data_IF_610597131980
#
_entry.id   IF_610597131980
#
_cell.length_a   1.000
_cell.length_b   1.000
_cell.length_c   1.000
_cell.angle_alpha   90.00
_cell.angle_beta   90.00
_cell.angle_gamma   90.00
#
_symmetry.space_group_name_H-M   'P 1'
#
loop_
_entity.id
_entity.type
_entity.pdbx_description
1 polymer ?
#
# COMPACT_ATOMS: atom_id res chain seq x y z
N UNK A 1 20.38 17.01 -15.52
CA UNK A 1 18.86 15.76 -15.27
C UNK A 1 17.75 16.26 -15.97
N UNK A 2 17.12 15.06 -16.58
CA UNK A 2 15.65 16.19 -17.13
C UNK A 2 15.01 16.01 -15.57
N UNK A 3 13.72 16.88 -15.54
CA UNK A 3 12.94 16.99 -14.13
C UNK A 3 12.70 15.57 -14.09
N UNK A 4 11.68 15.28 -12.99
CA UNK A 4 11.12 14.03 -12.64
C UNK A 4 10.18 13.96 -13.57
N UNK A 5 9.31 15.05 -13.42
CA UNK A 5 8.03 14.55 -13.73
C UNK A 5 8.32 14.80 -15.37
N UNK A 6 9.05 15.45 -16.40
CA UNK A 6 9.24 15.09 -17.77
C UNK A 6 9.98 13.61 -18.18
N UNK A 7 10.10 12.65 -16.66
CA UNK A 7 10.81 11.38 -16.97
C UNK A 7 9.42 10.72 -17.69
N UNK A 8 10.17 9.50 -18.66
CA UNK A 8 9.09 8.44 -19.39
C UNK A 8 8.17 7.73 -18.27
N UNK A 9 8.87 7.35 -17.15
CA UNK A 9 7.98 6.58 -16.12
C UNK A 9 6.82 7.62 -15.51
N UNK A 10 7.38 8.74 -15.37
CA UNK A 10 6.10 9.84 -14.67
C UNK A 10 4.76 9.86 -16.19
N UNK A 11 5.35 10.17 -16.90
CA UNK A 11 4.78 10.19 -18.13
C UNK A 11 3.30 9.46 -18.27
N UNK A 12 4.03 7.86 -18.04
CA UNK A 12 3.52 6.86 -18.27
C UNK A 12 2.48 6.21 -17.15
N UNK A 13 2.87 7.59 -16.33
CA UNK A 13 2.13 7.21 -14.71
C UNK A 13 2.85 5.49 -14.03
N UNK A 14 3.85 4.97 -14.31
CA UNK A 14 4.36 3.86 -14.31
C UNK A 14 6.00 4.00 -13.67
N UNK A 15 6.26 4.45 -12.42
CA UNK A 15 7.33 5.02 -11.89
C UNK A 15 8.54 3.93 -11.54
N UNK A 16 8.04 2.43 -12.00
CA UNK A 16 9.05 1.71 -11.83
C UNK A 16 9.19 0.86 -13.19
N UNK A 17 9.25 1.68 -14.19
CA UNK A 17 9.04 1.44 -16.00
C UNK A 17 9.08 -0.11 -15.87
N UNK A 18 8.08 -1.03 -15.53
CA UNK A 18 7.69 -2.00 -15.79
C UNK A 18 7.30 -2.28 -16.78
N UNK A 19 7.91 -3.29 -17.64
CA UNK A 19 7.30 -3.77 -18.62
C UNK A 19 5.90 -4.40 -19.17
N UNK A 20 5.51 -4.07 -20.17
CA UNK A 20 4.13 -4.27 -20.27
C UNK A 20 4.03 -5.90 -20.88
N UNK A 21 2.83 -6.66 -20.19
CA UNK A 21 2.46 -8.07 -20.62
C UNK A 21 1.08 -8.02 -20.57
N UNK A 22 0.59 -8.59 -22.10
CA UNK A 22 -0.64 -8.85 -22.06
C UNK A 22 -1.24 -9.83 -21.31
N UNK A 23 -0.12 -10.88 -21.26
CA UNK A 23 -0.26 -12.11 -19.89
C UNK A 23 -0.60 -11.81 -18.44
N UNK A 24 0.15 -10.61 -18.34
CA UNK A 24 -0.16 -9.70 -16.77
C UNK A 24 -0.69 -8.66 -16.53
N UNK A 25 -1.76 -8.69 -16.32
CA UNK A 25 -2.44 -7.44 -16.95
C UNK A 25 -2.37 -6.75 -15.05
N UNK A 26 -1.93 -5.83 -14.76
CA UNK A 26 -1.38 -5.40 -13.79
C UNK A 26 -3.23 -4.59 -13.76
N UNK A 27 -3.25 -4.57 -12.45
CA UNK A 27 -4.65 -3.66 -12.13
C UNK A 27 -4.42 -2.05 -12.29
N UNK A 28 -5.15 -1.05 -13.28
CA UNK A 28 -5.10 -0.17 -13.59
C UNK A 28 -4.12 -0.24 -15.10
N UNK A 29 -3.64 -1.49 -15.20
CA UNK A 29 -3.05 -0.92 -16.72
C UNK A 29 -4.05 -0.91 -18.12
N UNK A 30 -3.65 0.39 -18.65
CA UNK A 30 -4.54 0.38 -19.87
C UNK A 30 -3.94 0.30 -21.11
N UNK A 31 -2.78 0.44 -21.41
CA UNK A 31 -1.84 0.29 -22.35
C UNK A 31 -0.90 0.07 -22.53
N UNK A 32 0.00 -0.56 -23.66
CA UNK A 32 1.18 -0.34 -23.99
C UNK A 32 1.64 1.32 -24.03
N UNK A 33 2.49 1.68 -23.94
CA UNK A 33 3.51 2.52 -24.55
C UNK A 33 3.50 2.72 -26.15
N UNK A 34 3.46 3.90 -26.43
CA UNK A 34 3.05 4.44 -28.31
C UNK A 34 4.57 4.48 -28.31
N UNK A 35 4.65 4.31 -29.87
CA UNK A 35 6.04 4.14 -30.49
C UNK A 35 6.89 2.94 -30.93
N UNK A 36 7.84 3.25 -31.84
CA UNK A 36 8.24 1.89 -32.32
C UNK A 36 9.08 1.22 -31.01
N UNK A 37 9.71 1.75 -29.85
CA UNK A 37 10.44 1.55 -28.83
C UNK A 37 9.88 1.60 -27.76
N UNK A 38 8.39 1.78 -27.90
CA UNK A 38 7.60 1.72 -26.44
C UNK A 38 7.68 -0.13 -26.10
N UNK A 39 7.96 -0.20 -24.60
CA UNK A 39 7.50 -1.27 -23.84
C UNK A 39 6.82 -1.40 -22.39
N UNK A 40 7.22 -0.35 -22.19
CA UNK A 40 6.53 0.25 -20.79
C UNK A 40 5.20 -0.38 -20.91
N UNK A 41 4.67 -0.31 -19.66
CA UNK A 41 3.21 -0.69 -19.46
C UNK A 41 2.84 1.01 -19.14
N UNK A 42 1.76 1.77 -19.71
CA UNK A 42 0.85 2.78 -18.89
C UNK A 42 -0.40 2.34 -18.05
N UNK A 43 0.10 3.11 -16.90
CA UNK A 43 -1.21 3.67 -15.70
C UNK A 43 -2.10 3.84 -16.07
N UNK A 44 -3.58 3.83 -15.48
CA UNK A 44 -4.52 4.93 -15.50
C UNK A 44 -4.42 6.17 -14.85
N UNK A 45 -3.73 5.55 -13.34
CA UNK A 45 -3.38 6.52 -12.61
C UNK A 45 -1.53 6.39 -11.85
N UNK A 46 -0.83 7.24 -11.33
CA UNK A 46 0.04 7.39 -10.56
C UNK A 46 0.44 6.22 -9.42
N UNK A 47 -0.81 6.17 -8.66
CA UNK A 47 -1.04 4.97 -7.58
C UNK A 47 -1.45 4.14 -8.20
N UNK A 48 -1.95 3.36 -9.29
CA UNK A 48 -1.74 2.40 -9.63
C UNK A 48 -0.39 1.66 -10.39
N UNK A 49 0.34 2.96 -10.79
CA UNK A 49 1.62 2.25 -11.05
C UNK A 49 2.07 2.21 -9.56
N UNK A 50 2.22 2.83 -8.46
CA UNK A 50 2.77 2.77 -7.53
C UNK A 50 2.65 1.73 -7.08
N UNK A 51 1.27 1.01 -7.05
CA UNK A 51 0.84 -0.39 -6.60
C UNK A 51 1.24 -1.16 -7.39
N UNK A 52 1.31 -1.35 -8.23
CA UNK A 52 2.33 -2.22 -9.63
C UNK A 52 3.73 -2.60 -8.81
N UNK A 53 4.14 -1.18 -8.94
CA UNK A 53 5.56 -1.51 -7.83
C UNK A 53 5.86 -1.98 -6.81
N UNK A 54 4.79 -1.64 -5.93
CA UNK A 54 4.76 -2.76 -4.48
C UNK A 54 4.74 -3.72 -4.80
N UNK A 55 3.51 -4.54 -5.20
CA UNK A 55 2.96 -5.64 -5.63
C UNK A 55 4.14 -6.33 -6.49
N UNK A 56 4.92 -5.62 -6.92
CA UNK A 56 5.70 -6.76 -7.96
C UNK A 56 6.78 -6.64 -7.00
N UNK A 57 7.64 -5.72 -6.12
CA UNK A 57 8.28 -6.43 -4.75
C UNK A 57 8.01 -6.91 -4.11
N UNK A 58 6.83 -7.21 -3.25
CA UNK A 58 5.86 -7.74 -2.90
C UNK A 58 6.35 -9.60 -3.16
N UNK A 59 6.03 -9.60 -4.43
CA UNK A 59 6.12 -11.02 -5.44
C UNK A 59 7.80 -11.87 -5.47
N UNK A 60 8.31 -10.77 -5.29
CA UNK A 60 9.89 -10.92 -5.36
C UNK A 60 10.43 -11.33 -3.98
N UNK A 61 9.56 -11.33 -3.19
CA UNK A 61 10.00 -12.09 -1.74
C UNK A 61 9.04 -12.96 -1.61
N UNK A 62 7.71 -13.51 -2.05
CA UNK A 62 6.88 -14.34 -1.40
C UNK A 62 7.03 -15.31 -2.37
N UNK A 63 7.48 -15.52 -3.98
CA UNK A 63 8.05 -16.53 -4.85
C UNK A 63 9.60 -16.64 -5.01
N UNK A 64 10.32 -15.70 -4.75
CA UNK A 64 11.91 -15.68 -5.02
C UNK A 64 12.39 -16.02 -3.70
N UNK A 65 12.20 -15.37 -2.48
CA UNK A 65 12.84 -15.12 -1.18
C UNK A 65 13.42 -13.99 -1.37
N UNK A 66 13.39 -12.82 -2.65
CA UNK A 66 14.10 -12.16 -2.77
C UNK A 66 13.41 -10.82 -1.74
N UNK A 67 14.11 -10.44 -0.54
CA UNK A 67 13.74 -9.69 0.51
C UNK A 67 15.34 -8.85 0.71
N UNK A 68 15.76 -9.18 0.37
CA UNK A 68 17.16 -7.98 0.66
C UNK A 68 17.13 -6.49 -0.14
N UNK A 69 17.91 -5.42 -0.49
CA UNK A 69 17.82 -4.42 -1.19
C UNK A 69 18.73 -4.72 -2.55
N UNK A 70 20.24 -5.78 -2.07
CA UNK A 70 20.82 -6.17 -3.08
C UNK A 70 19.90 -7.19 -3.61
N UNK A 71 19.43 -8.47 -3.47
CA UNK A 71 18.77 -9.49 -3.86
C UNK A 71 17.48 -8.95 -5.35
N UNK A 72 17.01 -8.02 -4.76
CA UNK A 72 16.35 -7.26 -5.00
C UNK A 72 16.54 -6.67 -6.35
N UNK A 73 17.13 -5.75 -6.62
CA UNK A 73 17.74 -5.11 -7.19
C UNK A 73 18.82 -5.70 -8.32
N UNK A 74 18.93 -6.75 -8.52
CA UNK A 74 20.12 -7.37 -9.24
C UNK A 74 19.20 -8.35 -9.94
N UNK A 75 17.74 -8.29 -9.68
CA UNK A 75 16.40 -9.05 -10.55
C UNK A 75 15.86 -8.02 -11.02
N UNK A 76 16.11 -6.74 -10.51
CA UNK A 76 15.12 -5.66 -10.89
C UNK A 76 16.34 -5.35 -12.68
N UNK A 77 17.21 -5.20 -12.05
CA UNK A 77 17.92 -4.09 -13.17
C UNK A 77 19.81 -5.02 -13.27
N UNK A 78 19.53 -6.28 -13.69
CA UNK A 78 20.54 -6.76 -14.34
C UNK A 78 21.80 -5.83 -14.30
N UNK A 79 22.77 -6.12 -14.11
CA UNK A 79 24.24 -5.56 -14.21
C UNK A 79 24.78 -5.71 -15.65
N UNK A 80 24.43 -6.42 -16.56
CA UNK A 80 24.44 -6.77 -17.85
C UNK A 80 23.39 -5.16 -18.80
N UNK A 81 22.58 -4.63 -18.22
CA UNK A 81 22.72 -3.10 -18.32
C UNK A 81 22.75 -1.72 -17.80
N UNK A 82 23.34 -2.02 -16.62
CA UNK A 82 23.13 -0.88 -15.51
C UNK A 82 24.21 -1.01 -14.05
N UNK A 83 24.70 -0.50 -14.03
CA UNK A 83 25.65 -0.71 -12.61
C UNK A 83 24.92 -0.79 -11.08
N UNK A 84 24.57 -2.20 -11.05
CA UNK A 84 23.85 -2.13 -9.96
C UNK A 84 23.95 -2.47 -8.40
N UNK A 85 25.12 -2.15 -8.54
CA UNK A 85 26.16 -2.01 -7.33
C UNK A 85 26.05 -0.39 -6.76
N UNK A 86 25.76 0.38 -7.88
CA UNK A 86 25.83 1.70 -7.62
C UNK A 86 24.11 1.86 -7.47
N UNK A 87 23.42 1.76 -7.90
CA UNK A 87 21.44 1.47 -7.79
C UNK A 87 21.69 1.02 -6.00
N UNK A 88 21.75 -0.42 -5.38
CA UNK A 88 22.07 -1.19 -4.27
C UNK A 88 22.44 0.26 -3.44
N UNK A 89 23.96 0.48 -3.42
CA UNK A 89 24.50 1.86 -2.93
C UNK A 89 23.32 2.91 -2.62
N UNK A 90 22.79 3.59 -3.84
CA UNK A 90 21.98 4.50 -3.63
C UNK A 90 20.80 4.10 -2.67
N UNK A 91 20.24 3.22 -2.89
CA UNK A 91 18.36 3.06 -2.53
C UNK A 91 19.31 2.38 -0.74
N UNK A 92 20.10 1.81 -0.51
CA UNK A 92 20.58 1.40 0.55
C UNK A 92 20.87 2.74 1.87
N UNK A 93 21.63 3.97 1.11
CA UNK A 93 21.66 5.21 1.88
C UNK A 93 20.48 6.11 1.68
N UNK A 94 19.32 5.90 0.94
CA UNK A 94 18.17 6.37 0.73
C UNK A 94 17.13 5.79 1.62
N UNK A 95 17.49 4.67 2.29
CA UNK A 95 16.49 3.67 3.17
C UNK A 95 16.89 3.52 4.20
N UNK A 96 18.15 3.90 4.58
CA UNK A 96 18.99 3.61 5.97
C UNK A 96 19.02 1.91 5.59
N UNK A 97 18.52 1.52 4.96
CA UNK A 97 18.67 0.23 5.33
C UNK A 97 20.09 -0.53 4.57
N UNK A 98 20.84 -1.49 5.57
CA UNK A 98 22.10 -2.64 4.21
C UNK A 98 21.43 -3.24 3.23
N UNK A 99 22.08 -3.35 2.43
CA UNK A 99 22.54 -4.08 1.02
C UNK A 99 21.68 -5.68 1.70
N UNK A 100 22.32 -6.29 2.14
CA UNK A 100 21.67 -7.34 2.55
C UNK A 100 20.77 -7.77 4.00
N UNK A 101 20.44 -6.36 4.60
CA UNK A 101 19.50 -6.58 5.51
C UNK A 101 18.34 -7.12 4.91
N UNK A 102 17.59 -8.36 5.41
CA UNK A 102 16.09 -8.78 5.07
C UNK A 102 15.35 -7.46 5.97
N UNK A 103 14.13 -7.69 4.77
CA UNK A 103 13.17 -6.96 4.70
C UNK A 103 12.05 -7.71 4.93
N UNK A 104 11.05 -7.18 5.86
CA UNK A 104 9.47 -7.61 5.83
C UNK A 104 8.82 -6.39 4.35
N UNK A 105 8.75 -7.07 3.32
CA UNK A 105 7.71 -6.29 2.44
C UNK A 105 6.06 -6.36 2.40
N UNK A 106 5.93 -6.82 3.03
CA UNK A 106 4.41 -6.85 3.71
C UNK A 106 4.08 -5.57 4.37
N UNK A 107 5.41 -4.78 5.40
CA UNK A 107 5.18 -4.07 6.37
C UNK A 107 5.73 -2.93 5.41
N UNK A 108 4.80 -1.60 6.14
CA UNK A 108 4.50 -0.46 5.55
C UNK A 108 6.25 0.19 5.61
N UNK A 109 6.69 -0.35 6.73
CA UNK A 109 8.12 0.37 7.15
C UNK A 109 8.94 -0.04 6.34
N UNK A 110 9.39 -0.80 6.01
CA UNK A 110 10.02 -1.53 4.85
C UNK A 110 9.73 -1.25 3.34
N UNK A 111 8.47 -1.31 2.91
CA UNK A 111 8.35 -1.27 1.73
C UNK A 111 8.36 -0.01 1.45
N UNK A 112 7.70 0.93 2.33
CA UNK A 112 7.31 2.52 1.85
C UNK A 112 8.45 3.12 1.47
N UNK A 113 9.36 2.84 2.20
CA UNK A 113 11.04 3.68 2.10
C UNK A 113 11.50 3.32 0.42
N UNK A 114 11.57 1.95 0.47
CA UNK A 114 12.31 0.93 -0.40
C UNK A 114 11.40 1.56 -1.94
N UNK A 115 9.98 1.53 -1.97
CA UNK A 115 9.31 2.24 -3.15
C UNK A 115 9.78 3.67 -3.31
N UNK A 116 9.84 4.47 -2.16
CA UNK A 116 9.86 5.78 -2.44
C UNK A 116 12.06 5.84 -3.06
N UNK A 117 12.62 5.13 -2.78
CA UNK A 117 14.09 4.99 -3.18
C UNK A 117 14.24 4.01 -4.42
N UNK A 118 14.14 3.41 -4.81
CA UNK A 118 13.53 2.98 -6.20
C UNK A 118 12.48 3.98 -7.02
N UNK A 119 11.88 4.59 -7.17
CA UNK A 119 11.03 6.16 -7.49
C UNK A 119 11.96 6.82 -8.12
N UNK A 120 12.79 7.18 -6.90
CA UNK A 120 13.53 8.46 -7.04
C UNK A 120 15.08 8.07 -7.62
N UNK A 121 15.54 7.14 -7.67
CA UNK A 121 16.61 6.74 -8.35
C UNK A 121 15.87 6.48 -10.09
N UNK A 122 14.36 5.64 -10.63
CA UNK A 122 14.39 5.73 -12.15
C UNK A 122 13.66 7.04 -12.60
N UNK A 123 13.18 7.69 -11.93
CA UNK A 123 12.72 9.23 -12.02
C UNK A 123 13.48 10.49 -11.84
N UNK A 124 14.88 9.98 -11.40
CA UNK A 124 15.65 11.56 -11.25
C UNK A 124 15.46 12.01 -10.01
N UNK A 125 14.84 12.03 -9.18
CA UNK A 125 14.10 12.21 -7.99
C UNK A 125 12.22 11.99 -7.52
N UNK A 126 11.98 12.48 -6.74
CA UNK A 126 10.89 11.98 -6.17
C UNK A 126 9.59 13.42 -6.40
N UNK A 127 8.84 13.04 -7.62
CA UNK A 127 7.43 13.52 -8.39
C UNK A 127 6.23 13.60 -7.31
N UNK A 128 6.34 12.50 -6.47
CA UNK A 128 5.32 12.07 -5.68
C UNK A 128 4.80 12.67 -4.30
N UNK A 129 3.89 13.15 -4.15
CA UNK A 129 3.35 14.21 -2.26
C UNK A 129 3.52 12.23 -2.17
N UNK A 130 3.71 12.50 -0.31
CA UNK A 130 3.40 11.18 0.36
C UNK A 130 1.96 10.63 0.42
N UNK A 131 0.98 11.21 0.15
CA UNK A 131 -0.39 10.51 0.50
C UNK A 131 -0.64 9.98 -1.12
N UNK A 132 0.44 10.21 -2.74
CA UNK A 132 0.05 9.34 -3.87
C UNK A 132 1.23 8.08 -3.30
N UNK A 133 1.84 8.56 -3.16
CA UNK A 133 2.65 7.04 -2.25
C UNK A 133 1.99 6.44 -1.43
N UNK A 134 1.19 6.35 -0.45
CA UNK A 134 0.75 5.81 0.35
C UNK A 134 -0.88 5.23 0.06
N UNK A 135 -1.18 5.75 -0.98
CA UNK A 135 -2.59 5.35 -1.54
C UNK A 135 -2.24 4.23 -2.47
N UNK A 136 -1.06 4.33 -3.47
CA UNK A 136 -0.42 3.12 -4.18
C UNK A 136 -0.01 1.83 -3.16
N UNK A 137 0.65 1.96 -2.16
CA UNK A 137 0.74 0.87 -1.02
C UNK A 137 -0.42 0.92 -0.57
N UNK A 138 -1.30 1.48 0.01
CA UNK A 138 -2.85 1.07 0.26
C UNK A 138 -3.77 0.08 -0.54
N UNK A 139 -3.31 0.39 -1.85
CA UNK A 139 -4.04 -0.72 -3.34
C UNK A 139 -3.00 -1.63 -3.49
N UNK A 140 -1.98 -1.62 -2.62
CA UNK A 140 -1.20 -3.16 -2.72
C UNK A 140 -1.45 -3.59 -1.66
N UNK A 141 -1.85 -3.41 -0.99
CA UNK A 141 -2.20 -4.23 0.32
C UNK A 141 -1.46 -4.02 1.57
N UNK A 142 -0.61 -2.98 1.31
CA UNK A 142 0.16 -2.39 2.69
C UNK A 142 0.06 -1.44 3.34
N UNK A 143 -0.95 -1.28 4.11
CA UNK A 143 -1.46 -0.13 5.41
C UNK A 143 -0.45 0.26 5.88
N UNK A 144 -0.29 2.16 6.10
CA UNK A 144 0.47 2.47 7.54
C UNK A 144 -0.34 1.89 8.98
N UNK A 145 0.60 1.79 9.44
CA UNK A 145 -0.10 1.36 10.86
C UNK A 145 -0.77 2.91 11.40
N UNK A 146 -1.66 3.46 11.99
CA UNK A 146 -1.95 4.46 12.69
C UNK A 146 -1.31 4.15 14.34
N UNK A 147 -1.06 5.12 14.75
CA UNK A 147 -0.23 4.70 15.83
C UNK A 147 -1.26 5.86 17.08
N UNK A 148 -2.31 6.87 16.72
CA UNK A 148 -2.88 7.20 17.35
C UNK A 148 -4.62 7.00 17.13
N UNK A 149 -5.46 6.93 18.26
CA UNK A 149 -6.97 6.99 17.65
C UNK A 149 -7.37 8.05 16.74
N UNK A 150 -6.85 9.22 16.88
CA UNK A 150 -6.99 10.64 15.76
C UNK A 150 -6.59 10.01 14.28
N UNK A 151 -5.38 10.02 14.04
CA UNK A 151 -5.16 9.45 13.42
C UNK A 151 -5.85 8.12 12.42
N UNK A 152 -6.47 7.14 13.30
CA UNK A 152 -7.61 6.03 12.90
C UNK A 152 -8.93 6.94 12.43
N UNK A 153 -9.23 7.94 13.39
CA UNK A 153 -10.06 8.89 12.87
C UNK A 153 -10.16 9.96 11.83
N UNK A 154 -8.76 10.04 11.48
CA UNK A 154 -8.82 10.89 9.41
C UNK A 154 -8.92 9.95 8.68
N UNK A 155 -8.74 8.25 9.04
CA UNK A 155 -9.00 7.86 7.71
C UNK A 155 -10.75 7.36 7.36
N UNK A 156 -10.94 7.15 6.12
CA UNK A 156 -12.32 6.80 6.16
C UNK A 156 -12.88 5.83 6.46
N UNK A 157 -11.78 4.91 6.74
CA UNK A 157 -12.57 3.37 8.07
C UNK A 157 -12.50 3.56 9.13
N UNK A 158 -11.93 4.09 9.40
CA UNK A 158 -12.05 4.92 11.06
C UNK A 158 -12.74 6.10 11.24
N UNK A 159 -13.47 6.88 10.34
CA UNK A 159 -14.28 7.42 10.52
C UNK A 159 -15.72 7.01 10.51
N UNK A 160 -16.38 5.79 9.45
CA UNK A 160 -17.27 5.05 9.95
C UNK A 160 -17.42 3.84 10.45
N UNK A 161 -16.21 3.76 11.24
CA UNK A 161 -16.01 2.99 12.52
C UNK A 161 -16.52 4.01 13.90
N UNK A 162 -16.32 4.88 13.89
CA UNK A 162 -16.85 6.01 14.90
C UNK A 162 -18.25 6.39 14.79
N UNK A 163 -18.79 6.43 13.35
CA UNK A 163 -19.94 6.66 13.31
C UNK A 163 -20.66 5.70 13.58
N UNK A 164 -20.33 4.12 13.41
CA UNK A 164 -20.99 3.31 13.93
C UNK A 164 -20.88 3.13 15.05
N UNK A 165 -20.02 3.43 15.49
CA UNK A 165 -19.87 3.43 17.46
C UNK A 165 -20.71 4.26 17.79
N UNK A 166 -20.52 5.35 17.90
CA UNK A 166 -22.09 6.88 17.75
C UNK A 166 -22.88 6.52 17.80
N UNK A 167 -23.65 5.42 16.49
CA UNK A 167 -25.06 5.61 16.50
C UNK A 167 -25.33 4.41 17.07
N UNK A 168 -24.51 3.30 17.68
CA UNK A 168 -24.67 2.29 18.45
C UNK A 168 -25.25 3.00 19.95
N UNK A 169 -23.94 3.70 20.47
CA UNK A 169 -24.34 4.54 21.71
C UNK A 169 -25.43 5.20 21.61
N UNK A 170 -25.58 5.75 20.55
CA UNK A 170 -26.80 7.24 20.68
C UNK A 170 -28.33 6.15 20.56
N UNK A 171 -28.30 4.90 20.03
CA UNK A 171 -29.76 3.86 20.12
C UNK A 171 -29.97 3.30 21.44
N UNK A 172 -28.27 2.50 22.01
CA UNK A 172 -28.20 2.36 23.54
C UNK A 172 -29.05 3.18 24.48
N UNK A 173 -28.81 4.54 24.40
CA UNK A 173 -29.30 5.74 25.79
C UNK A 173 -30.29 6.47 24.82
N UNK A 174 -31.26 5.57 23.68
CA UNK A 174 -32.18 6.04 22.98
C UNK A 174 -33.69 4.90 23.52
N UNK A 175 -33.46 4.12 24.10
CA UNK A 175 -34.25 2.97 24.16
C UNK A 175 -33.84 2.62 26.50
N UNK A 176 -34.57 3.32 26.90
CA UNK A 176 -34.91 3.23 28.34
C UNK A 176 -35.39 2.13 28.67
N UNK A 177 -35.62 1.18 27.74
CA UNK A 177 -37.03 -0.05 27.82
C UNK A 177 -35.94 -1.65 28.07
N UNK A 178 -34.66 -1.18 27.78
CA UNK A 178 -34.42 -2.86 27.34
C UNK A 178 -32.97 -2.23 28.55
N UNK A 179 -32.95 -1.50 29.70
CA UNK A 179 -32.05 -1.63 31.19
C UNK A 179 -32.74 -2.54 32.37
N UNK A 180 -34.03 -2.75 31.97
CA UNK A 180 -34.76 -3.31 33.29
C UNK A 180 -34.61 -4.55 33.09
N UNK A 181 -33.56 -5.19 32.40
CA UNK A 181 -33.36 -6.67 32.96
C UNK A 181 -32.69 -6.75 34.15
N UNK A 182 -33.29 -6.38 35.36
CA UNK A 182 -32.43 -6.49 36.99
C UNK A 182 -31.55 -7.75 37.07
N UNK A 183 -30.33 -7.13 37.22
CA UNK A 183 -29.40 -8.47 37.59
C UNK A 183 -28.53 -8.66 36.89
N UNK A 184 -28.31 -8.36 35.67
CA UNK A 184 -27.08 -8.54 34.75
C UNK A 184 -25.99 -7.78 35.36
N UNK A 185 -24.49 -8.23 35.59
CA UNK A 185 -23.68 -7.09 36.02
C UNK A 185 -22.92 -6.15 34.46
N UNK A 186 -22.59 -4.86 35.25
CA UNK A 186 -22.45 -4.12 33.79
C UNK A 186 -21.66 -4.24 32.60
N UNK A 187 -20.68 -4.91 33.29
CA UNK A 187 -19.91 -5.25 32.22
C UNK A 187 -20.17 -6.50 30.95
N UNK A 188 -21.43 -7.43 31.36
CA UNK A 188 -22.45 -7.93 30.53
C UNK A 188 -22.74 -6.80 29.14
N UNK A 189 -23.01 -6.02 29.42
CA UNK A 189 -23.54 -4.46 28.65
C UNK A 189 -22.60 -3.69 27.89
N UNK A 190 -21.32 -4.01 28.28
CA UNK A 190 -20.09 -3.61 27.97
C UNK A 190 -19.62 -4.91 26.77
N UNK A 191 -19.31 -5.90 27.10
CA UNK A 191 -19.02 -7.25 26.22
C UNK A 191 -20.23 -7.22 24.97
N UNK A 192 -21.54 -6.99 25.08
CA UNK A 192 -22.74 -7.19 24.31
C UNK A 192 -22.22 -6.19 23.09
N UNK A 193 -22.27 -4.89 24.01
CA UNK A 193 -21.47 -3.92 22.56
C UNK A 193 -20.17 -4.32 22.15
N UNK A 194 -19.59 -4.69 22.35
CA UNK A 194 -17.93 -4.82 21.65
C UNK A 194 -18.17 -6.10 20.45
N UNK A 195 -18.98 -6.92 21.18
CA UNK A 195 -19.44 -8.41 20.31
C UNK A 195 -19.89 -7.82 19.42
N UNK A 196 -21.22 -6.86 19.48
CA UNK A 196 -21.95 -6.49 18.37
C UNK A 196 -20.93 -6.02 17.29
N UNK A 197 -20.22 -5.15 17.97
CA UNK A 197 -19.03 -4.02 16.82
C UNK A 197 -18.34 -5.01 16.45
N UNK A 198 -17.85 -6.21 16.83
CA UNK A 198 -17.00 -7.07 16.51
C UNK A 198 -17.56 -7.99 15.27
N UNK A 199 -18.94 -7.90 15.08
CA UNK A 199 -19.74 -9.00 14.12
C UNK A 199 -19.59 -7.36 13.10
N UNK A 200 -20.13 -6.29 13.52
CA UNK A 200 -20.22 -5.41 12.37
C UNK A 200 -19.06 -5.48 11.45
N UNK A 201 -17.72 -5.26 12.06
CA UNK A 201 -16.54 -5.23 11.12
C UNK A 201 -16.45 -6.53 10.81
N UNK A 202 -16.54 -7.82 10.78
CA UNK A 202 -16.58 -8.98 10.08
C UNK A 202 -17.40 -9.09 8.94
N UNK A 203 -18.09 -8.59 9.07
CA UNK A 203 -19.35 -8.39 7.75
C UNK A 203 -19.02 -7.62 6.82
N UNK A 204 -18.37 -6.63 7.39
CA UNK A 204 -17.89 -5.50 6.34
C UNK A 204 -16.89 -6.04 5.63
N UNK A 205 -15.98 -6.76 6.36
CA UNK A 205 -14.49 -7.23 5.88
C UNK A 205 -15.02 -8.52 5.43
N UNK A 206 -15.93 -9.18 5.30
CA UNK A 206 -16.69 -10.68 4.16
C UNK A 206 -17.22 -10.15 3.00
N UNK A 207 -17.51 -8.76 3.03
CA UNK A 207 -18.09 -8.51 1.81
C UNK A 207 -17.50 -7.71 0.92
N UNK A 208 -16.57 -7.03 1.42
CA UNK A 208 -15.19 -7.09 0.92
C UNK A 208 -14.62 -8.03 0.29
N UNK A 209 -14.17 -8.89 0.95
CA UNK A 209 -13.50 -10.34 0.18
C UNK A 209 -14.30 -10.74 -0.80
N UNK A 210 -15.91 -10.88 -1.00
CA UNK A 210 -16.57 -11.07 -1.88
C UNK A 210 -16.60 -10.47 -3.37
N UNK A 211 -16.35 -8.83 -3.19
CA UNK A 211 -15.81 -8.28 -4.45
C UNK A 211 -14.75 -8.04 -5.16
N UNK A 212 -13.74 -8.66 -4.19
CA UNK A 212 -12.49 -9.39 -4.99
C UNK A 212 -12.02 -10.21 -5.83
#
# INVERSE_FOLDING_TARGET
MAAPRSSRGYRNRNPGNIDWSANNPWQGQVSKEDGLSGRFAVFESHEYGIRALASLLIRYQDRHGLNTIAGILHRWAPGSENDTGAYVAAVSRATGFAPDERLDLHSYACLRPLVAAIIGHELGGQPYPAAVLDEGLRRAGVLRAVGTLGEAAATGSGQAAITVGSAAAAAATAAPGLIALGGLPQWLGVALVLAAAAIAVAIVLSKRRAVA
#
